data_IF_358503203344
#
_entry.id   IF_358503203344
#
_cell.length_a   1.000
_cell.length_b   1.000
_cell.length_c   1.000
_cell.angle_alpha   90.00
_cell.angle_beta   90.00
_cell.angle_gamma   90.00
#
_symmetry.space_group_name_H-M   'P 1'
#
loop_
_entity.id
_entity.type
_entity.pdbx_description
1 polymer ?
#
# COMPACT_ATOMS: atom_id res chain seq x y z
N UNK A 1 -26.45 -11.58 -11.47
CA UNK A 1 -24.90 -11.43 -11.02
C UNK A 1 -23.81 -11.86 -11.91
N UNK A 2 -24.44 -12.96 -11.88
CA UNK A 2 -23.01 -13.82 -12.97
C UNK A 2 -22.73 -13.76 -14.55
N UNK A 3 -23.41 -12.91 -14.61
CA UNK A 3 -23.15 -12.67 -16.59
C UNK A 3 -22.74 -11.08 -16.22
N UNK A 4 -22.80 -10.15 -15.25
CA UNK A 4 -22.25 -8.87 -15.28
C UNK A 4 -20.66 -8.91 -15.11
N UNK A 5 -20.46 -10.33 -14.57
CA UNK A 5 -18.97 -10.70 -14.14
C UNK A 5 -18.00 -10.90 -15.33
N UNK A 6 -18.93 -11.69 -16.21
CA UNK A 6 -18.37 -12.20 -17.41
C UNK A 6 -17.97 -10.78 -18.89
N UNK A 7 -19.19 -10.17 -18.55
CA UNK A 7 -19.10 -8.93 -19.49
C UNK A 7 -17.80 -8.07 -19.18
N UNK A 8 -17.72 -7.95 -17.59
CA UNK A 8 -16.58 -7.16 -17.34
C UNK A 8 -15.17 -7.99 -17.98
N UNK A 9 -15.03 -9.08 -17.59
CA UNK A 9 -13.92 -9.82 -18.07
C UNK A 9 -13.63 -10.05 -19.39
N UNK A 10 -14.23 -9.68 -20.00
CA UNK A 10 -14.42 -9.90 -21.98
C UNK A 10 -14.17 -8.55 -21.91
N UNK A 11 -14.78 -7.23 -21.64
CA UNK A 11 -14.46 -5.69 -21.81
C UNK A 11 -12.85 -5.57 -21.52
N UNK A 12 -12.09 -5.98 -20.15
CA UNK A 12 -10.83 -5.60 -19.94
C UNK A 12 -10.01 -6.96 -20.89
N UNK A 13 -10.66 -7.92 -21.35
CA UNK A 13 -9.78 -8.62 -22.65
C UNK A 13 -9.33 -7.14 -23.68
N UNK A 14 -10.76 -7.28 -24.02
CA UNK A 14 -10.53 -6.41 -25.45
C UNK A 14 -9.95 -5.09 -25.38
N UNK A 15 -10.09 -4.04 -24.42
CA UNK A 15 -9.24 -3.40 -24.00
C UNK A 15 -7.51 -3.29 -24.25
N UNK A 16 -7.00 -4.33 -23.23
CA UNK A 16 -5.43 -4.79 -23.78
C UNK A 16 -5.50 -5.03 -24.58
N UNK A 17 -5.80 -5.49 -25.67
CA UNK A 17 -5.44 -5.83 -26.87
C UNK A 17 -5.43 -4.58 -28.56
N UNK A 18 -6.31 -3.33 -27.66
CA UNK A 18 -6.43 -1.88 -28.27
C UNK A 18 -4.86 -1.03 -28.39
N UNK A 19 -3.70 -1.35 -27.31
CA UNK A 19 -3.06 -0.49 -27.42
C UNK A 19 -1.58 -0.83 -27.37
N UNK A 20 -1.42 -2.27 -28.69
CA UNK A 20 -0.30 -2.21 -29.30
C UNK A 20 0.10 -1.62 -30.34
N UNK A 21 0.09 -0.40 -29.95
CA UNK A 21 1.21 1.06 -30.38
C UNK A 21 2.72 0.07 -30.92
N UNK A 22 2.73 0.07 -31.94
CA UNK A 22 3.64 -0.49 -32.60
C UNK A 22 4.56 -1.93 -33.02
N UNK A 23 3.53 -2.38 -32.55
CA UNK A 23 3.63 -4.21 -31.98
C UNK A 23 4.81 -4.47 -30.70
N UNK A 24 4.60 -3.71 -29.75
CA UNK A 24 5.09 -3.70 -28.33
C UNK A 24 3.80 -4.35 -27.02
N UNK A 25 3.94 -5.25 -26.55
CA UNK A 25 2.94 -5.58 -25.46
C UNK A 25 3.41 -5.32 -24.25
N UNK A 26 2.31 -4.73 -23.69
CA UNK A 26 2.35 -4.33 -22.36
C UNK A 26 1.60 -5.39 -21.46
N UNK A 27 2.16 -5.55 -20.35
CA UNK A 27 1.48 -6.15 -19.03
C UNK A 27 1.64 -5.26 -17.70
N UNK A 28 0.86 -5.15 -17.14
CA UNK A 28 0.52 -3.63 -16.17
C UNK A 28 -0.32 -4.80 -15.11
N UNK A 29 0.24 -5.18 -13.81
CA UNK A 29 0.18 -5.60 -12.68
C UNK A 29 -0.50 -4.63 -11.29
N UNK A 30 -1.86 -4.48 -11.30
CA UNK A 30 -1.86 -4.18 -9.43
C UNK A 30 -1.41 -4.97 -8.27
N UNK A 31 -0.88 -4.06 -7.15
CA UNK A 31 -0.49 -5.15 -6.29
C UNK A 31 -0.99 -5.07 -5.05
N UNK A 32 -1.85 -5.56 -4.17
CA UNK A 32 -1.99 -5.25 -2.29
C UNK A 32 -0.98 -4.13 -2.05
N UNK A 33 -1.38 -4.02 -0.49
CA UNK A 33 -0.60 -3.39 0.03
C UNK A 33 0.56 -4.42 0.62
N UNK A 34 1.90 -3.66 0.26
CA UNK A 34 3.29 -4.42 0.67
C UNK A 34 4.04 -3.61 1.74
N UNK A 35 4.97 -4.69 2.49
CA UNK A 35 5.92 -4.17 3.17
C UNK A 35 7.20 -5.07 2.97
N UNK A 36 8.16 -4.32 3.06
CA UNK A 36 9.35 -4.54 2.69
C UNK A 36 10.52 -4.61 3.71
N UNK A 37 11.54 -4.88 3.59
CA UNK A 37 12.87 -4.91 4.18
C UNK A 37 13.46 -4.42 2.63
N UNK A 38 14.50 -3.54 2.61
CA UNK A 38 15.41 -2.78 1.11
C UNK A 38 16.15 -3.98 1.06
N UNK A 39 16.66 -5.27 2.21
CA UNK A 39 17.44 -5.75 1.61
C UNK A 39 16.14 -6.74 0.57
N UNK A 40 15.45 -7.03 0.94
CA UNK A 40 14.62 -8.12 0.29
C UNK A 40 14.04 -7.33 -1.30
N UNK A 41 13.70 -6.16 -1.47
CA UNK A 41 13.64 -5.27 -2.69
C UNK A 41 15.03 -5.51 -3.29
N UNK A 42 15.88 -5.40 -2.83
CA UNK A 42 17.51 -5.22 -3.73
C UNK A 42 17.43 -6.68 -3.96
N UNK A 43 17.12 -8.12 -3.35
CA UNK A 43 16.83 -9.09 -3.78
C UNK A 43 15.88 -9.70 -5.01
N UNK A 44 15.02 -8.97 -4.99
CA UNK A 44 14.01 -8.79 -6.05
C UNK A 44 14.45 -7.89 -7.09
N UNK A 45 14.79 -7.18 -7.04
CA UNK A 45 15.58 -6.09 -8.10
C UNK A 45 16.60 -6.68 -8.95
N UNK A 46 17.57 -7.27 -7.96
CA UNK A 46 18.72 -7.97 -9.00
C UNK A 46 18.08 -8.77 -9.67
N UNK A 47 17.47 -9.81 -9.28
CA UNK A 47 16.93 -11.00 -9.83
C UNK A 47 16.25 -10.75 -11.20
N UNK A 48 15.25 -9.60 -10.99
CA UNK A 48 14.55 -8.67 -12.20
C UNK A 48 15.18 -8.38 -13.05
N UNK A 49 16.61 -7.42 -12.61
CA UNK A 49 17.30 -7.57 -13.84
C UNK A 49 18.10 -8.94 -14.41
N UNK A 50 18.25 -9.60 -13.61
CA UNK A 50 19.36 -10.54 -14.51
C UNK A 50 18.02 -11.46 -15.54
N UNK A 51 17.17 -11.70 -14.90
CA UNK A 51 16.14 -12.50 -15.97
C UNK A 51 15.83 -11.03 -17.35
N UNK A 52 16.03 -9.89 -16.88
CA UNK A 52 15.88 -8.74 -17.93
C UNK A 52 17.04 -8.97 -19.10
N UNK A 53 18.23 -8.97 -17.94
CA UNK A 53 19.33 -9.04 -19.43
C UNK A 53 19.88 -10.66 -19.65
N UNK A 54 19.36 -11.56 -19.31
CA UNK A 54 19.01 -12.89 -20.12
C UNK A 54 18.48 -13.11 -20.91
N UNK A 55 17.09 -12.15 -21.28
CA UNK A 55 16.54 -12.05 -22.18
C UNK A 55 16.61 -11.40 -23.40
N UNK A 56 17.21 -10.30 -22.89
CA UNK A 56 17.67 -8.90 -23.99
C UNK A 56 19.72 -9.07 -24.17
N UNK A 57 19.91 -10.22 -24.29
CA UNK A 57 21.47 -10.87 -24.37
C UNK A 57 22.82 -10.36 -23.75
N UNK A 58 23.94 -10.80 -23.80
CA UNK A 58 25.15 -9.89 -23.71
C UNK A 58 25.19 -8.98 -23.43
N UNK A 59 25.43 -8.10 -22.44
CA UNK A 59 26.05 -7.17 -21.67
C UNK A 59 27.03 -5.85 -22.70
N UNK A 60 27.47 -6.92 -24.09
CA UNK A 60 28.16 -5.65 -24.52
C UNK A 60 27.74 -4.31 -24.94
N UNK A 61 26.44 -4.29 -25.10
CA UNK A 61 25.49 -2.80 -25.19
C UNK A 61 25.18 -2.24 -24.32
N UNK A 62 25.29 -2.66 -23.07
CA UNK A 62 24.71 -2.22 -21.71
C UNK A 62 24.76 -0.98 -21.55
N UNK A 63 25.52 0.00 -22.37
CA UNK A 63 25.95 1.26 -22.22
C UNK A 63 24.30 2.15 -22.66
N UNK A 64 23.40 1.59 -23.15
CA UNK A 64 22.37 1.78 -24.22
C UNK A 64 21.11 1.91 -23.13
N UNK A 65 21.21 1.20 -21.51
CA UNK A 65 20.37 0.87 -21.22
C UNK A 65 20.20 2.16 -19.95
N UNK A 66 19.07 2.84 -19.95
CA UNK A 66 18.83 3.52 -18.81
C UNK A 66 18.02 2.90 -17.54
N UNK A 67 18.66 2.95 -16.58
CA UNK A 67 17.89 2.43 -15.32
C UNK A 67 18.10 3.72 -14.24
N UNK A 68 16.80 3.99 -13.25
CA UNK A 68 17.08 5.07 -12.79
C UNK A 68 16.19 4.00 -11.19
N UNK A 69 16.67 4.87 -10.28
CA UNK A 69 15.70 4.17 -8.78
C UNK A 69 15.54 5.18 -7.74
N UNK A 70 14.56 5.63 -7.94
CA UNK A 70 13.62 7.00 -7.13
C UNK A 70 13.16 6.47 -5.87
N UNK A 71 13.98 6.97 -4.65
CA UNK A 71 12.78 6.76 -3.23
C UNK A 71 12.51 7.91 -2.92
N UNK A 72 10.87 7.87 -2.31
CA UNK A 72 10.35 9.04 -1.94
C UNK A 72 10.27 8.90 -0.59
N UNK A 73 10.78 9.86 0.20
CA UNK A 73 10.80 10.22 1.53
C UNK A 73 9.73 11.66 2.04
N UNK A 74 9.27 11.81 3.16
CA UNK A 74 8.44 12.77 3.66
C UNK A 74 8.83 14.26 2.89
N UNK A 75 8.32 14.30 1.53
CA UNK A 75 8.26 15.40 0.56
C UNK A 75 9.49 15.70 0.11
N UNK A 76 10.43 14.67 -0.27
CA UNK A 76 11.64 14.50 -1.22
C UNK A 76 11.59 13.41 -1.88
N UNK A 77 11.77 13.34 -3.11
CA UNK A 77 11.94 12.08 -4.09
C UNK A 77 13.66 12.21 -4.11
N UNK A 78 14.82 11.14 -3.39
CA UNK A 78 16.40 10.56 -3.82
C UNK A 78 15.78 9.90 -4.48
N UNK A 79 16.92 10.63 -5.98
CA UNK A 79 17.30 9.53 -7.06
C UNK A 79 18.51 8.78 -6.76
N UNK A 80 18.44 7.71 -6.93
CA UNK A 80 20.17 6.64 -6.45
C UNK A 80 20.51 5.92 -7.66
N UNK A 81 22.00 6.52 -7.96
CA UNK A 81 22.63 6.17 -9.36
C UNK A 81 22.66 4.98 -9.57
N UNK A 82 23.10 4.32 -8.40
CA UNK A 82 23.21 2.91 -8.50
C UNK A 82 22.40 2.04 -7.44
N UNK A 83 22.29 0.78 -8.37
CA UNK A 83 21.24 -0.38 -7.68
C UNK A 83 21.77 -1.22 -6.66
N UNK A 84 22.18 -0.27 -5.17
CA UNK A 84 22.09 -1.18 -4.00
C UNK A 84 21.96 -0.23 -3.20
N UNK A 85 20.00 -0.44 -3.05
CA UNK A 85 19.57 -0.17 -1.62
C UNK A 85 19.99 -0.77 -0.08
N UNK A 86 20.49 -1.83 0.26
CA UNK A 86 20.84 -2.15 1.14
C UNK A 86 22.29 -1.33 1.65
N UNK A 87 23.31 -1.00 0.56
CA UNK A 87 24.75 -0.45 0.72
C UNK A 87 24.51 1.16 1.04
N UNK A 88 23.54 1.95 0.66
CA UNK A 88 23.57 2.84 0.84
C UNK A 88 23.55 3.61 2.52
N UNK A 89 24.19 4.36 2.85
CA UNK A 89 24.77 4.81 4.42
C UNK A 89 23.51 5.85 4.34
N UNK A 90 22.95 6.11 3.41
CA UNK A 90 21.75 7.43 3.62
C UNK A 90 20.60 6.81 3.73
N UNK A 91 19.99 5.11 3.60
CA UNK A 91 18.65 5.05 3.73
C UNK A 91 17.64 5.76 4.56
N UNK A 92 16.86 6.23 4.13
CA UNK A 92 15.85 6.67 5.32
C UNK A 92 15.57 5.50 5.80
N UNK A 93 15.09 6.01 7.44
CA UNK A 93 14.28 4.83 8.18
C UNK A 93 13.16 4.22 7.75
N UNK A 94 12.28 5.23 6.81
CA UNK A 94 11.02 4.84 6.04
C UNK A 94 11.08 5.25 4.79
N UNK A 95 10.21 4.65 4.07
CA UNK A 95 9.93 4.95 2.29
C UNK A 95 8.59 4.80 2.08
N UNK A 96 7.82 5.89 1.84
CA UNK A 96 6.62 5.68 1.07
C UNK A 96 6.44 5.86 -0.10
N UNK A 97 7.48 5.82 -0.75
CA UNK A 97 7.35 5.94 -2.46
C UNK A 97 8.46 5.23 -3.06
N UNK A 98 8.34 3.84 -3.95
CA UNK A 98 9.94 3.78 -4.15
C UNK A 98 8.97 3.57 -5.99
N UNK A 99 10.10 3.86 -6.77
CA UNK A 99 9.95 3.67 -8.11
C UNK A 99 11.29 2.86 -8.90
N UNK A 100 11.17 1.98 -9.93
CA UNK A 100 12.28 2.00 -10.45
C UNK A 100 11.70 1.54 -11.67
N UNK A 101 12.87 2.14 -12.51
CA UNK A 101 12.53 2.02 -14.09
C UNK A 101 13.85 1.43 -14.32
N UNK A 102 13.54 0.48 -15.63
CA UNK A 102 14.38 -0.21 -16.65
C UNK A 102 14.10 0.43 -17.87
N UNK A 103 14.87 0.82 -18.75
CA UNK A 103 14.93 1.15 -20.38
C UNK A 103 15.19 0.71 -21.34
N UNK A 104 15.65 0.08 -22.37
CA UNK A 104 16.07 -0.24 -23.35
C UNK A 104 15.07 -0.57 -24.87
N UNK A 105 15.36 0.59 -25.08
CA UNK A 105 14.38 0.35 -26.91
C UNK A 105 15.02 -0.86 -27.12
N UNK A 106 13.62 -0.92 -28.55
CA UNK A 106 14.19 -2.31 -29.44
C UNK A 106 15.03 -3.55 -29.09
N UNK A 107 14.71 -4.19 -27.75
CA UNK A 107 14.84 -5.10 -27.05
C UNK A 107 13.79 -6.10 -26.91
N UNK A 108 13.88 -7.40 -26.47
CA UNK A 108 12.54 -8.57 -25.98
C UNK A 108 11.57 -7.83 -25.29
N UNK A 109 12.65 -7.37 -24.04
CA UNK A 109 11.82 -6.29 -23.13
C UNK A 109 12.55 -5.14 -23.12
N UNK A 110 11.44 -4.01 -23.64
CA UNK A 110 11.93 -3.08 -23.93
C UNK A 110 12.03 -1.95 -22.45
N UNK A 111 10.95 -1.95 -21.70
CA UNK A 111 10.84 -1.56 -20.15
C UNK A 111 10.42 -2.24 -19.40
N UNK A 112 10.47 -2.50 -17.92
CA UNK A 112 10.41 -2.41 -16.72
C UNK A 112 10.37 -1.46 -15.75
N UNK A 113 9.11 -1.34 -15.21
CA UNK A 113 8.34 -0.20 -14.23
C UNK A 113 8.28 -1.18 -13.28
N UNK A 114 8.64 -0.28 -12.10
CA UNK A 114 7.63 -1.15 -10.58
C UNK A 114 7.51 0.20 -9.89
N UNK A 115 6.52 0.57 -9.47
CA UNK A 115 5.76 1.89 -9.02
C UNK A 115 5.32 1.05 -8.12
N UNK A 116 5.95 1.70 -6.40
CA UNK A 116 5.08 1.32 -5.05
C UNK A 116 4.87 2.20 -4.19
N UNK A 117 3.87 2.67 -4.13
CA UNK A 117 3.32 4.22 -3.63
C UNK A 117 2.44 4.20 -2.63
N UNK A 118 1.73 4.65 -1.76
CA UNK A 118 0.78 4.73 -0.55
C UNK A 118 -0.70 4.47 -1.51
N UNK A 119 -1.18 4.61 -2.53
CA UNK A 119 -2.13 4.92 -3.25
C UNK A 119 -2.16 3.60 -4.35
N UNK A 120 -0.90 3.86 -5.17
CA UNK A 120 -0.72 3.37 -6.27
C UNK A 120 0.33 2.09 -6.25
N UNK A 121 0.34 0.86 -6.58
CA UNK A 121 1.19 -0.06 -6.62
C UNK A 121 0.99 -1.10 -7.97
N UNK A 122 2.29 -0.47 -8.71
CA UNK A 122 1.88 -1.27 -10.09
C UNK A 122 3.42 -2.22 -10.89
N UNK A 123 3.50 -3.21 -11.09
CA UNK A 123 4.59 -3.61 -12.07
C UNK A 123 3.78 -3.30 -13.29
N UNK A 124 4.98 -2.93 -14.39
CA UNK A 124 4.33 -2.43 -15.60
C UNK A 124 5.96 -2.72 -16.65
N UNK A 125 5.46 -4.17 -17.27
CA UNK A 125 6.64 -4.66 -18.23
C UNK A 125 6.20 -4.33 -19.98
N UNK A 126 6.98 -3.63 -20.50
CA UNK A 126 6.58 -3.62 -21.85
C UNK A 126 8.19 -4.46 -22.62
N UNK A 127 7.48 -4.90 -24.14
CA UNK A 127 7.88 -5.50 -24.84
C UNK A 127 8.03 -6.01 -26.23
N UNK A 128 9.12 -6.35 -26.85
CA UNK A 128 8.33 -7.42 -28.15
C UNK A 128 7.75 -8.81 -28.77
N UNK A 129 8.47 -9.39 -27.05
CA UNK A 129 8.58 -10.61 -27.06
C UNK A 129 7.26 -11.20 -25.99
N UNK A 130 6.08 -11.13 -25.95
CA UNK A 130 4.70 -11.53 -25.37
C UNK A 130 4.94 -12.28 -24.11
N UNK A 131 5.27 -13.56 -24.51
CA UNK A 131 5.50 -14.66 -23.51
C UNK A 131 6.61 -14.24 -22.80
N UNK A 132 7.70 -13.52 -22.57
CA UNK A 132 8.46 -12.91 -21.80
C UNK A 132 8.19 -12.05 -20.95
N UNK A 133 7.40 -10.93 -21.65
CA UNK A 133 6.42 -9.81 -20.95
C UNK A 133 5.85 -10.41 -19.58
N UNK A 134 4.80 -11.53 -19.78
CA UNK A 134 4.17 -12.25 -19.72
C UNK A 134 5.14 -12.86 -18.49
N UNK A 135 6.17 -13.59 -18.62
CA UNK A 135 6.58 -14.48 -17.60
C UNK A 135 7.56 -13.35 -16.73
N UNK A 136 7.90 -12.53 -17.28
CA UNK A 136 8.56 -11.51 -16.26
C UNK A 136 7.83 -10.75 -15.20
N UNK A 137 6.24 -10.26 -15.91
CA UNK A 137 5.88 -9.76 -14.79
C UNK A 137 5.05 -10.56 -13.91
N UNK A 138 4.70 -11.91 -14.07
CA UNK A 138 4.23 -12.64 -13.29
C UNK A 138 5.48 -13.33 -12.36
N UNK A 139 6.49 -13.36 -12.80
CA UNK A 139 7.72 -13.24 -11.46
C UNK A 139 7.85 -12.54 -10.52
N UNK A 140 8.18 -11.40 -11.03
CA UNK A 140 8.14 -9.84 -10.09
C UNK A 140 6.78 -9.84 -9.23
N UNK A 141 5.35 -9.86 -10.31
CA UNK A 141 4.09 -9.70 -9.51
C UNK A 141 4.39 -11.32 -8.24
N UNK A 142 4.69 -12.10 -8.09
CA UNK A 142 4.50 -13.69 -7.34
C UNK A 142 5.96 -13.14 -6.27
N UNK A 143 6.84 -12.72 -6.39
CA UNK A 143 7.98 -12.32 -5.32
C UNK A 143 7.54 -10.96 -4.86
N UNK A 144 7.14 -10.02 -5.54
CA UNK A 144 6.12 -9.37 -4.02
C UNK A 144 5.62 -9.52 -3.44
N UNK A 145 3.89 -10.13 -3.45
CA UNK A 145 2.96 -11.17 -3.63
C UNK A 145 3.22 -11.67 -2.18
N UNK A 146 4.67 -11.72 -2.07
CA UNK A 146 5.16 -12.51 -0.81
C UNK A 146 5.34 -12.00 0.72
N UNK A 147 5.38 -10.20 0.40
CA UNK A 147 5.35 -9.44 0.97
C UNK A 147 4.26 -8.99 1.30
N UNK A 148 3.08 -9.33 0.79
CA UNK A 148 1.57 -8.56 1.00
C UNK A 148 1.07 -8.37 2.35
N UNK A 149 0.20 -7.38 2.50
CA UNK A 149 -0.47 -7.07 3.91
C UNK A 149 -1.78 -6.85 3.42
N UNK A 150 -2.61 -7.46 4.15
CA UNK A 150 -4.12 -7.02 3.66
C UNK A 150 -4.23 -5.10 5.05
N UNK A 151 -3.50 -5.04 5.70
CA UNK A 151 -3.35 -4.00 6.20
C UNK A 151 -2.81 -2.80 6.10
N UNK A 152 -3.39 -1.54 5.90
CA UNK A 152 -2.83 -0.18 4.98
C UNK A 152 -3.15 -0.22 3.89
N UNK A 153 -4.31 -0.87 2.73
CA UNK A 153 -4.65 -0.87 1.92
C UNK A 153 -6.09 0.37 2.04
N UNK A 154 -5.92 1.13 0.21
CA UNK A 154 -7.34 2.06 0.58
C UNK A 154 -8.54 1.84 0.96
N UNK A 155 -8.33 0.52 0.57
CA UNK A 155 -10.55 -0.07 1.06
C UNK A 155 -10.14 -0.21 2.12
N UNK A 156 -9.21 -1.12 3.04
CA UNK A 156 -8.97 -1.08 4.78
C UNK A 156 -8.88 0.50 5.22
N UNK A 157 -8.66 1.21 4.88
CA UNK A 157 -8.96 2.71 5.32
C UNK A 157 -10.22 2.96 5.29
N UNK A 158 -10.50 2.76 4.20
CA UNK A 158 -11.98 3.05 3.67
C UNK A 158 -13.03 2.27 4.72
N UNK A 159 -12.73 1.37 4.62
CA UNK A 159 -13.93 0.44 5.43
C UNK A 159 -13.77 0.75 7.45
N UNK A 160 -12.45 0.37 7.99
CA UNK A 160 -12.13 1.35 9.26
C UNK A 160 -12.64 2.79 9.47
N UNK A 161 -12.26 3.46 8.56
CA UNK A 161 -12.93 4.95 8.61
C UNK A 161 -14.39 5.59 8.52
N UNK A 162 -15.02 4.06 7.69
CA UNK A 162 -16.83 3.84 7.85
C UNK A 162 -16.94 3.44 8.72
N UNK A 163 -16.34 2.70 9.10
CA UNK A 163 -17.00 1.81 10.69
C UNK A 163 -16.29 2.29 12.16
N UNK A 164 -15.78 3.41 12.20
CA UNK A 164 -15.58 3.99 13.31
C UNK A 164 -16.05 5.44 13.44
N UNK A 165 -16.59 6.12 12.26
CA UNK A 165 -17.61 7.24 11.77
C UNK A 165 -19.04 6.34 12.37
N UNK A 166 -19.58 5.30 11.70
CA UNK A 166 -20.62 5.41 11.49
C UNK A 166 -20.76 4.83 13.66
N UNK A 167 -20.07 4.16 14.07
CA UNK A 167 -19.77 3.67 15.76
C UNK A 167 -20.28 4.80 16.03
N UNK A 168 -19.21 6.20 16.29
CA UNK A 168 -19.34 7.24 16.46
C UNK A 168 -20.46 8.17 16.69
N UNK A 169 -21.16 8.22 15.82
CA UNK A 169 -22.43 8.55 15.48
C UNK A 169 -23.52 7.94 15.91
N UNK A 170 -23.47 6.65 15.65
CA UNK A 170 -24.62 5.97 16.80
C UNK A 170 -24.00 5.99 18.19
N UNK A 171 -23.12 6.10 18.86
CA UNK A 171 -22.80 6.37 20.12
C UNK A 171 -23.04 7.57 20.03
N UNK A 172 -23.05 8.78 19.40
CA UNK A 172 -22.87 10.59 19.79
C UNK A 172 -25.08 10.60 20.10
N UNK A 173 -25.42 9.37 19.05
CA UNK A 173 -27.00 9.82 18.68
C UNK A 173 -28.06 8.96 19.90
N UNK A 174 -27.10 8.08 20.44
CA UNK A 174 -27.96 7.42 22.02
C UNK A 174 -27.21 7.99 22.78
N UNK A 175 -26.18 8.61 23.32
CA UNK A 175 -25.91 9.65 24.16
C UNK A 175 -26.39 10.56 24.62
N UNK A 176 -26.66 11.75 23.34
CA UNK A 176 -27.59 12.73 23.36
C UNK A 176 -28.92 12.48 23.37
N UNK A 177 -29.45 11.41 23.18
CA UNK A 177 -31.06 10.93 23.76
C UNK A 177 -31.25 10.74 24.56
N UNK A 178 -30.06 9.69 25.36
CA UNK A 178 -30.09 9.38 27.23
C UNK A 178 -30.11 10.37 27.79
N UNK A 179 -28.88 11.42 27.52
CA UNK A 179 -28.73 12.88 28.09
C UNK A 179 -30.15 13.77 28.20
N UNK A 180 -31.12 13.87 26.80
CA UNK A 180 -32.38 14.55 26.82
C UNK A 180 -32.94 14.34 27.63
N UNK A 181 -33.61 12.80 27.90
CA UNK A 181 -34.51 12.10 28.88
C UNK A 181 -34.00 12.35 29.86
N UNK A 182 -32.82 11.83 30.60
CA UNK A 182 -32.22 11.95 31.91
C UNK A 182 -32.06 13.28 32.60
N UNK A 183 -31.10 13.90 31.44
CA UNK A 183 -30.12 14.87 32.14
C UNK A 183 -29.15 14.70 32.92
N UNK A 184 -28.90 13.25 32.98
CA UNK A 184 -27.95 12.88 33.83
C UNK A 184 -26.23 13.42 33.05
N UNK A 185 -25.35 13.87 34.07
CA UNK A 185 -24.45 14.36 33.57
C UNK A 185 -23.11 13.55 33.01
N UNK A 186 -23.21 12.34 33.42
CA UNK A 186 -22.45 11.65 32.43
C UNK A 186 -22.95 10.91 31.50
N UNK A 187 -24.36 11.27 30.68
CA UNK A 187 -24.83 11.32 29.21
C UNK A 187 -24.03 12.19 28.53
N UNK A 188 -23.62 13.46 29.11
CA UNK A 188 -23.03 14.81 28.44
C UNK A 188 -21.89 14.39 28.01
N UNK A 189 -20.46 13.47 29.59
CA UNK A 189 -19.43 13.35 29.06
C UNK A 189 -19.44 12.24 27.96
N UNK A 190 -20.34 11.79 27.85
CA UNK A 190 -20.36 10.53 26.61
C UNK A 190 -20.73 11.01 25.44
N UNK A 191 -21.09 11.65 25.43
CA UNK A 191 -21.26 13.23 23.91
C UNK A 191 -20.23 13.51 23.76
N UNK A 192 -19.67 14.05 24.67
CA UNK A 192 -18.88 15.44 24.57
C UNK A 192 -17.15 14.18 23.88
N UNK A 193 -17.21 13.19 24.55
CA UNK A 193 -16.17 11.98 24.35
C UNK A 193 -16.29 11.60 22.63
N UNK A 194 -17.61 10.53 22.28
CA UNK A 194 -17.82 10.71 20.82
C UNK A 194 -17.43 11.56 19.87
N UNK A 195 -18.35 12.77 20.23
CA UNK A 195 -17.92 14.23 19.87
C UNK A 195 -16.26 14.47 19.22
N UNK A 196 -15.74 14.21 20.35
CA UNK A 196 -14.38 14.59 19.95
C UNK A 196 -13.65 13.37 19.41
N UNK A 197 -14.46 11.80 19.37
CA UNK A 197 -13.71 10.52 19.12
C UNK A 197 -14.09 11.16 17.39
N UNK A 198 -15.46 11.85 17.11
CA UNK A 198 -15.25 11.74 15.31
C UNK A 198 -14.41 12.62 15.26
N UNK A 199 -14.08 14.09 15.71
CA UNK A 199 -13.35 15.24 15.25
C UNK A 199 -12.22 14.25 14.80
N UNK A 200 -11.52 13.75 15.76
CA UNK A 200 -10.29 12.95 15.55
C UNK A 200 -10.45 12.27 14.63
N UNK A 201 -11.29 11.09 14.21
CA UNK A 201 -11.29 10.14 13.54
C UNK A 201 -11.34 11.19 11.89
N UNK A 202 -11.30 12.09 11.74
CA UNK A 202 -11.70 12.84 10.61
C UNK A 202 -10.80 13.87 10.19
N UNK A 203 -9.64 14.53 11.52
CA UNK A 203 -8.50 14.73 11.16
C UNK A 203 -7.09 14.57 11.50
N UNK A 204 -7.25 13.03 11.70
CA UNK A 204 -6.17 11.77 11.91
C UNK A 204 -5.82 11.69 10.09
N UNK A 205 -4.73 12.08 9.69
CA UNK A 205 -3.87 11.33 8.42
C UNK A 205 -3.82 9.83 8.80
N UNK A 206 -4.56 9.26 8.41
CA UNK A 206 -4.70 7.54 8.52
C UNK A 206 -3.99 6.82 7.53
N UNK A 207 -3.51 7.80 6.09
CA UNK A 207 -2.53 7.62 5.56
C UNK A 207 -1.27 6.76 6.19
N UNK A 208 -0.80 8.12 7.17
CA UNK A 208 0.63 8.09 7.86
C UNK A 208 0.43 6.92 9.26
N UNK A 209 -1.02 6.27 9.75
CA UNK A 209 -0.55 5.35 10.19
C UNK A 209 -0.99 3.56 9.72
N UNK A 210 -1.62 3.69 8.50
CA UNK A 210 -1.79 2.89 7.51
C UNK A 210 -1.60 2.95 6.21
N UNK A 211 -0.04 2.75 5.64
CA UNK A 211 0.40 2.97 4.77
C UNK A 211 0.25 2.17 4.13
N UNK A 212 -0.30 2.05 2.41
CA UNK A 212 -0.27 0.98 1.42
C UNK A 212 0.79 0.53 1.05
N UNK A 213 2.07 1.32 1.59
CA UNK A 213 3.43 0.66 1.00
C UNK A 213 4.19 1.12 1.85
N UNK A 214 5.22 -0.08 2.30
CA UNK A 214 6.44 0.65 3.46
C UNK A 214 7.71 0.11 3.03
N UNK A 215 8.80 0.43 2.89
CA UNK A 215 10.02 -0.18 2.92
C UNK A 215 10.79 0.32 3.88
N UNK A 216 11.29 -0.62 4.42
CA UNK A 216 12.14 -0.21 6.16
C UNK A 216 13.82 -1.17 5.75
N UNK A 217 14.57 -0.46 6.28
CA UNK A 217 16.00 -0.59 6.27
C UNK A 217 16.41 -1.52 6.68
N UNK A 218 15.99 -2.20 7.77
CA UNK A 218 15.92 -3.29 8.47
C UNK A 218 14.73 -3.99 9.39
N UNK A 219 14.46 -5.24 9.11
CA UNK A 219 13.58 -6.05 9.92
C UNK A 219 14.38 -5.89 11.45
N UNK A 220 13.29 -5.02 12.08
CA UNK A 220 13.38 -5.07 13.55
C UNK A 220 12.24 -6.80 14.05
N UNK A 221 13.51 -7.52 14.16
CA UNK A 221 12.91 -8.58 14.59
C UNK A 221 11.68 -8.88 15.70
N UNK A 222 11.58 -7.51 16.46
CA UNK A 222 10.19 -7.65 17.13
C UNK A 222 9.22 -7.22 16.47
N UNK A 223 7.99 -8.15 16.54
CA UNK A 223 6.90 -8.13 15.84
C UNK A 223 6.21 -6.43 16.74
N UNK A 224 6.40 -6.42 17.64
CA UNK A 224 6.17 -5.22 18.23
C UNK A 224 6.78 -3.84 17.67
N UNK A 225 7.90 -3.57 17.45
CA UNK A 225 8.13 -2.56 16.83
C UNK A 225 7.92 -2.56 15.20
N UNK A 226 7.59 -3.39 14.99
CA UNK A 226 7.50 -3.63 13.47
C UNK A 226 5.79 -2.99 13.21
N UNK A 227 4.96 -3.17 14.13
CA UNK A 227 3.27 -3.26 14.00
C UNK A 227 2.78 -1.66 15.31
N UNK A 228 4.14 -1.42 15.67
CA UNK A 228 3.98 -0.38 16.61
C UNK A 228 3.03 0.99 16.12
N UNK A 229 3.09 1.53 14.89
CA UNK A 229 1.90 2.48 14.42
C UNK A 229 0.83 1.79 14.22
N UNK A 230 0.43 0.55 14.03
CA UNK A 230 -1.24 0.02 13.90
C UNK A 230 -1.49 -0.07 15.58
N UNK A 231 -0.40 -1.14 15.92
CA UNK A 231 -1.04 -1.54 17.44
C UNK A 231 -1.20 0.37 18.18
N UNK A 232 -0.60 1.33 18.03
CA UNK A 232 -1.03 2.39 18.94
C UNK A 232 -2.22 3.01 18.37
N UNK A 233 -2.12 2.87 17.05
CA UNK A 233 -3.57 3.22 16.54
C UNK A 233 -4.99 2.47 16.85
N UNK A 234 -4.93 1.09 16.49
CA UNK A 234 -5.47 0.29 17.45
C UNK A 234 -6.03 0.29 18.74
N UNK A 235 -4.97 0.68 19.75
CA UNK A 235 -5.17 0.88 21.02
C UNK A 235 -6.09 2.41 21.52
N UNK A 236 -5.34 3.10 20.49
CA UNK A 236 -6.28 4.68 20.44
C UNK A 236 -7.67 4.03 20.17
N UNK A 237 -7.98 3.72 19.04
CA UNK A 237 -9.50 3.34 18.79
C UNK A 237 -10.19 2.34 20.01
N UNK A 238 -9.54 1.25 20.35
CA UNK A 238 -10.45 0.51 21.35
C UNK A 238 -10.16 1.26 22.87
N UNK A 239 -9.60 2.39 22.91
CA UNK A 239 -9.73 3.68 24.14
C UNK A 239 -11.27 4.18 24.18
N UNK A 240 -11.02 4.68 22.36
CA UNK A 240 -11.96 6.06 22.17
C UNK A 240 -13.54 4.63 22.32
N UNK A 241 -13.63 3.82 21.89
CA UNK A 241 -14.65 2.77 21.85
C UNK A 241 -14.91 2.42 23.21
N UNK A 242 -13.86 1.64 23.81
CA UNK A 242 -14.28 1.03 25.23
C UNK A 242 -14.63 2.14 26.63
N UNK A 243 -14.09 3.38 26.58
CA UNK A 243 -14.54 4.62 27.62
C UNK A 243 -15.97 4.33 27.48
N UNK A 244 -16.46 4.93 26.45
CA UNK A 244 -18.25 4.91 26.39
C UNK A 244 -18.78 3.50 26.77
N UNK A 245 -18.22 2.46 26.51
CA UNK A 245 -19.07 1.14 26.68
C UNK A 245 -18.38 0.68 28.15
N UNK A 246 -17.73 0.97 28.46
CA UNK A 246 -17.03 0.59 30.24
C UNK A 246 -17.84 1.26 31.04
N UNK A 247 -18.04 2.10 30.72
CA UNK A 247 -18.77 3.24 31.42
C UNK A 247 -20.91 2.80 31.47
N UNK A 248 -21.06 2.39 30.23
CA UNK A 248 -22.53 1.90 30.29
C UNK A 248 -23.03 0.33 30.76
N UNK A 249 -21.85 -0.32 30.81
CA UNK A 249 -21.75 -1.94 31.49
C UNK A 249 -21.62 -1.97 33.22
N UNK A 250 -20.62 -0.67 33.55
CA UNK A 250 -20.59 -0.59 34.82
C UNK A 250 -21.88 -0.26 35.43
N UNK A 251 -22.47 0.86 34.73
CA UNK A 251 -23.85 1.37 35.63
C UNK A 251 -24.90 0.29 35.57
N UNK A 252 -24.99 -0.53 34.58
CA UNK A 252 -25.80 -1.59 34.67
C UNK A 252 -26.13 -2.97 35.54
N UNK A 253 -25.09 -2.26 36.63
CA UNK A 253 -24.57 -3.25 37.82
C UNK A 253 -24.96 -2.11 39.25
N UNK A 254 -25.12 -1.25 39.48
CA UNK A 254 -25.93 -0.43 40.36
C UNK A 254 -27.41 -0.15 40.00
#
# INVERSE_FOLDING_TARGET
MRLAILVTSCLSFALTSLFAKNGEFSQDRDLPPLRLAASDLDTILHKTHAIVAAANGPAAEQNSARESVKIGVRGHEIEIPHFSLASSVAFPKEVFKFSYTYKRPDKPVSSVTIDLGDYSRRVSVTGQAANQVEALSGLVEKDLLHYSTVIGGATFRRVVGVCLTVGLLVSLGVSGAYWWLTRACNALGMLICSGVGLLLVLIVPWHSYLPGFALYQSYSPFLLIRYAPQISFFSLVAALLGIPLSYFLLRRKA
#
